data_IF_374659802988
#
_entry.id   IF_374659802988
#
_cell.length_a   1.000
_cell.length_b   1.000
_cell.length_c   1.000
_cell.angle_alpha   90.00
_cell.angle_beta   90.00
_cell.angle_gamma   90.00
#
_symmetry.space_group_name_H-M   'P 1'
#
loop_
_entity.id
_entity.type
_entity.pdbx_description
1 polymer ?
#
# COMPACT_ATOMS: atom_id res chain seq x y z
N UNK A 1 -1.58 54.75 -20.54
CA UNK A 1 -1.42 53.11 -20.75
C UNK A 1 0.15 52.65 -21.07
N UNK A 2 1.51 52.86 -20.52
CA UNK A 2 2.32 52.58 -20.76
C UNK A 2 2.93 51.26 -19.75
N UNK A 3 2.68 51.12 -18.65
CA UNK A 3 2.94 50.45 -17.89
C UNK A 3 2.22 48.82 -17.26
N UNK A 4 0.89 48.75 -18.32
CA UNK A 4 0.39 47.58 -18.69
C UNK A 4 1.18 46.17 -18.57
N UNK A 5 1.91 46.45 -20.06
CA UNK A 5 2.96 44.88 -20.05
C UNK A 5 3.56 44.82 -18.80
N UNK A 6 4.44 45.34 -17.57
CA UNK A 6 5.00 45.65 -16.55
C UNK A 6 4.24 44.56 -15.86
N UNK A 7 2.86 45.00 -15.38
CA UNK A 7 2.01 44.12 -14.25
C UNK A 7 1.98 42.73 -15.03
N UNK A 8 2.07 42.31 -16.32
CA UNK A 8 1.28 40.93 -16.75
C UNK A 8 2.91 39.93 -16.47
N UNK A 9 3.67 40.79 -16.64
CA UNK A 9 5.43 39.92 -16.81
C UNK A 9 5.44 39.33 -15.00
N UNK A 10 4.69 40.40 -13.97
CA UNK A 10 4.62 40.22 -12.23
C UNK A 10 3.80 38.67 -11.88
N UNK A 11 3.06 39.07 -12.82
CA UNK A 11 1.93 37.29 -12.33
C UNK A 11 1.84 36.14 -12.46
N UNK A 12 3.30 36.22 -13.86
CA UNK A 12 4.05 34.92 -13.99
C UNK A 12 4.59 34.02 -13.51
N UNK A 13 5.68 35.06 -12.41
CA UNK A 13 6.55 34.12 -11.67
C UNK A 13 6.62 33.82 -10.58
N UNK A 14 4.68 33.52 -10.12
CA UNK A 14 4.55 32.46 -8.69
C UNK A 14 4.57 31.11 -9.75
N UNK A 15 5.36 30.66 -10.36
CA UNK A 15 5.70 29.25 -10.66
C UNK A 15 6.77 28.65 -9.31
N UNK A 16 5.64 27.94 -8.15
CA UNK A 16 6.02 27.08 -7.11
C UNK A 16 6.78 26.14 -7.73
N UNK A 17 7.98 25.97 -8.12
CA UNK A 17 9.27 25.46 -7.83
C UNK A 17 8.70 24.21 -7.20
N UNK A 18 8.15 22.66 -7.98
CA UNK A 18 8.07 21.67 -6.98
C UNK A 18 9.73 21.17 -6.59
N UNK A 19 10.19 21.98 -5.66
CA UNK A 19 11.26 21.19 -5.09
C UNK A 19 11.02 20.20 -4.46
N UNK A 20 11.45 18.60 -4.87
CA UNK A 20 11.91 17.73 -4.35
C UNK A 20 11.90 17.59 -2.91
N UNK A 21 11.01 17.59 -1.75
CA UNK A 21 11.95 17.26 -0.88
C UNK A 21 12.22 16.53 -0.53
N UNK A 22 13.88 16.29 -0.27
CA UNK A 22 14.91 15.20 -0.45
C UNK A 22 15.34 15.78 1.18
N UNK A 23 14.83 15.10 1.98
CA UNK A 23 15.19 15.65 3.64
C UNK A 23 16.44 15.23 4.17
N UNK A 24 17.13 16.14 4.95
CA UNK A 24 18.60 15.52 5.35
C UNK A 24 19.05 14.22 5.86
N UNK A 25 19.80 14.17 6.22
CA UNK A 25 20.05 13.19 8.11
C UNK A 25 19.82 13.99 9.03
N UNK A 26 18.90 13.36 9.72
CA UNK A 26 18.38 13.62 10.88
C UNK A 26 17.62 14.26 11.03
N UNK A 27 17.06 14.74 10.00
CA UNK A 27 16.03 15.82 9.90
C UNK A 27 14.56 15.14 10.13
N UNK A 28 13.62 16.03 10.56
CA UNK A 28 12.63 15.59 11.12
C UNK A 28 11.39 16.07 10.00
N UNK A 29 10.60 15.03 9.74
CA UNK A 29 10.16 15.20 8.79
C UNK A 29 8.36 14.20 9.24
N UNK A 30 7.21 14.56 8.49
CA UNK A 30 5.56 14.31 8.63
C UNK A 30 5.93 13.16 7.46
N UNK A 31 5.54 11.99 7.49
CA UNK A 31 4.99 11.05 6.93
C UNK A 31 3.16 10.99 6.91
N UNK A 32 2.83 10.97 5.91
CA UNK A 32 1.58 9.88 5.92
C UNK A 32 1.99 8.39 5.29
N UNK A 33 0.69 7.69 6.05
CA UNK A 33 0.93 6.29 6.02
C UNK A 33 -0.47 5.77 5.72
N UNK A 34 -0.34 5.09 3.86
CA UNK A 34 -1.90 4.83 3.56
C UNK A 34 -2.78 3.62 4.73
N UNK A 35 -3.96 3.32 3.70
CA UNK A 35 -4.64 2.03 4.64
C UNK A 35 -4.85 0.41 4.60
N UNK A 36 -3.42 0.68 3.70
CA UNK A 36 -3.60 -0.47 3.69
C UNK A 36 -2.81 -1.27 4.92
N UNK A 37 -2.15 -2.38 4.78
CA UNK A 37 -1.22 -2.95 6.29
C UNK A 37 0.22 -3.81 5.58
N UNK A 38 -0.11 -4.38 4.80
CA UNK A 38 1.01 -4.94 3.95
C UNK A 38 1.40 -4.27 3.23
N UNK A 39 2.63 -4.84 3.26
CA UNK A 39 4.18 -3.90 2.80
C UNK A 39 4.07 -3.43 1.13
N UNK A 40 4.02 -4.32 0.77
CA UNK A 40 3.63 -4.60 -0.81
C UNK A 40 3.00 -3.67 -1.44
N UNK A 41 1.55 -3.16 -1.09
CA UNK A 41 1.01 -1.78 -1.52
C UNK A 41 1.14 -1.30 -0.68
N UNK A 42 2.12 -0.92 0.08
CA UNK A 42 2.07 0.45 1.30
C UNK A 42 2.22 1.62 0.41
N UNK A 43 1.58 2.51 0.51
CA UNK A 43 2.14 3.79 0.01
C UNK A 43 2.54 4.48 1.05
N UNK A 44 3.87 5.15 1.56
CA UNK A 44 3.91 6.28 2.42
C UNK A 44 4.49 7.52 1.78
N UNK A 45 4.04 8.50 2.06
CA UNK A 45 4.02 9.74 1.56
C UNK A 45 5.01 10.80 2.31
N UNK A 46 5.72 11.14 1.85
CA UNK A 46 6.50 12.96 2.61
C UNK A 46 5.58 13.95 2.28
N UNK A 47 4.70 14.48 3.68
CA UNK A 47 4.08 15.61 4.08
C UNK A 47 4.79 17.21 4.13
N UNK A 48 4.12 17.94 3.50
CA UNK A 48 3.01 18.05 3.02
C UNK A 48 2.55 18.42 1.16
N UNK A 49 4.01 17.49 0.56
CA UNK A 49 3.75 17.37 -0.97
C UNK A 49 2.86 16.54 -1.32
N UNK A 50 2.81 15.01 -0.30
CA UNK A 50 2.04 13.82 -0.82
C UNK A 50 3.25 13.25 -1.55
N UNK A 51 4.69 13.39 -1.83
CA UNK A 51 5.71 12.93 -2.59
C UNK A 51 5.82 10.92 -2.25
N UNK A 52 4.99 10.46 -3.01
CA UNK A 52 5.86 8.73 -2.56
C UNK A 52 7.17 8.75 -2.16
N UNK A 53 7.50 8.12 -0.85
CA UNK A 53 8.54 7.48 -0.89
C UNK A 53 8.68 6.39 -1.76
N UNK A 54 10.62 5.91 -1.70
CA UNK A 54 11.02 4.82 -2.34
C UNK A 54 11.75 4.04 -1.23
N UNK A 55 11.72 4.35 -0.03
CA UNK A 55 12.25 3.43 1.29
C UNK A 55 11.02 3.30 1.95
N UNK A 56 11.59 2.49 3.35
CA UNK A 56 10.17 2.48 4.18
C UNK A 56 10.89 3.23 5.81
N UNK A 57 9.95 3.01 6.06
CA UNK A 57 9.44 3.40 7.77
C UNK A 57 9.64 2.68 8.61
N UNK A 58 11.06 2.70 9.44
CA UNK A 58 11.59 1.28 10.40
C UNK A 58 10.45 1.95 11.93
N UNK A 59 10.41 0.47 12.74
CA UNK A 59 9.73 0.75 13.70
C UNK A 59 8.33 1.71 14.05
N UNK A 60 7.39 0.94 12.79
CA UNK A 60 6.26 1.81 12.90
C UNK A 60 5.63 0.24 13.23
N UNK A 61 5.49 -0.47 13.89
CA UNK A 61 4.42 -2.02 14.37
C UNK A 61 3.02 -1.65 14.28
N UNK A 62 2.67 -0.32 14.96
CA UNK A 62 1.30 -0.39 15.63
C UNK A 62 0.17 -0.01 14.13
N UNK A 63 0.86 -0.61 13.46
CA UNK A 63 -0.15 -0.38 12.14
C UNK A 63 -1.20 -1.17 11.60
N UNK A 64 -2.91 -0.11 11.91
CA UNK A 64 -3.96 -1.43 11.82
C UNK A 64 -4.70 -1.04 10.17
N UNK A 65 -5.02 -2.16 9.43
CA UNK A 65 -5.64 -2.15 8.46
C UNK A 65 -7.16 -1.55 8.37
N UNK A 66 -6.86 -0.24 7.03
CA UNK A 66 -8.35 0.57 7.11
C UNK A 66 -7.78 1.80 7.81
N UNK A 67 -7.33 2.21 8.33
CA UNK A 67 -6.41 3.67 8.67
C UNK A 67 -5.69 4.18 8.14
N UNK A 68 -5.17 5.77 7.68
CA UNK A 68 -4.51 6.32 8.12
C UNK A 68 -3.91 7.08 8.76
N UNK A 69 -2.62 7.17 8.77
CA UNK A 69 -1.64 7.45 9.71
C UNK A 69 -1.44 8.85 9.28
N UNK A 70 -0.79 9.92 10.40
CA UNK A 70 0.24 10.72 9.85
C UNK A 70 0.78 10.68 11.33
N UNK A 71 2.45 10.83 11.18
CA UNK A 71 3.34 9.84 11.67
C UNK A 71 4.62 11.45 11.95
N UNK A 72 5.48 11.13 12.88
CA UNK A 72 6.84 11.93 12.62
C UNK A 72 7.69 10.95 12.90
N UNK A 73 8.42 11.28 11.90
CA UNK A 73 9.67 10.56 11.56
C UNK A 73 10.81 11.17 11.45
N UNK A 74 12.32 10.50 12.13
CA UNK A 74 13.22 11.25 11.98
C UNK A 74 14.23 10.22 10.40
N UNK A 75 14.79 11.41 9.35
CA UNK A 75 15.81 10.76 8.39
C UNK A 75 16.72 10.49 8.87
N UNK A 76 17.28 8.75 8.28
CA UNK A 76 18.76 8.22 8.90
C UNK A 76 19.55 7.93 7.48
N UNK A 77 20.54 8.40 7.36
CA UNK A 77 21.62 8.30 6.24
C UNK A 77 22.53 7.63 7.36
N UNK A 78 22.62 5.54 6.61
CA UNK A 78 23.84 5.41 7.12
C UNK A 78 25.20 5.78 6.79
N UNK A 79 25.87 5.54 7.87
CA UNK A 79 28.08 6.13 7.21
C UNK A 79 28.11 5.50 5.88
N UNK A 80 27.63 3.71 6.52
CA UNK A 80 28.04 3.03 5.58
C UNK A 80 26.55 2.53 4.44
N UNK A 81 26.17 2.21 3.67
CA UNK A 81 25.21 1.88 3.10
C UNK A 81 25.28 0.39 3.09
N UNK A 82 23.95 0.17 2.99
CA UNK A 82 23.81 -1.63 3.27
C UNK A 82 24.10 -1.86 1.51
N UNK A 83 24.56 -3.33 1.19
CA UNK A 83 24.99 -3.68 -0.01
C UNK A 83 23.64 -3.86 -1.00
N UNK A 84 22.83 -4.15 -0.08
CA UNK A 84 21.67 -4.27 -0.76
C UNK A 84 19.95 -3.97 -0.28
N UNK A 85 20.19 -2.53 0.39
CA UNK A 85 19.27 -1.68 0.61
C UNK A 85 19.03 -0.53 0.40
N UNK A 86 18.40 0.72 0.82
CA UNK A 86 18.22 1.94 -0.01
C UNK A 86 19.56 2.56 1.22
N UNK A 87 19.61 3.80 0.08
CA UNK A 87 20.42 4.44 0.80
C UNK A 87 20.44 5.46 2.46
N UNK A 88 19.06 5.73 2.44
CA UNK A 88 18.65 6.14 3.61
C UNK A 88 16.98 5.54 4.30
N UNK A 89 16.92 5.66 5.01
CA UNK A 89 15.05 5.23 5.58
C UNK A 89 14.66 5.85 6.80
N UNK A 90 13.36 5.96 6.90
CA UNK A 90 12.84 7.05 7.92
C UNK A 90 12.97 6.11 9.20
N UNK A 91 13.07 6.91 10.62
CA UNK A 91 13.11 5.85 11.72
C UNK A 91 11.53 6.99 12.34
N UNK A 92 10.78 5.45 12.91
CA UNK A 92 9.57 6.40 13.44
C UNK A 92 9.90 6.87 14.71
N UNK A 93 9.46 8.10 14.77
CA UNK A 93 9.17 8.96 16.37
C UNK A 93 7.57 8.53 17.36
N UNK A 94 6.77 9.01 16.54
CA UNK A 94 5.29 8.78 17.00
C UNK A 94 4.29 8.81 15.43
N UNK A 95 3.36 8.99 16.65
CA UNK A 95 1.39 8.82 15.47
C UNK A 95 1.47 10.07 16.09
N UNK A 96 1.06 11.50 15.19
CA UNK A 96 0.77 12.69 15.30
C UNK A 96 -0.96 12.49 14.65
N UNK A 97 -1.66 11.76 14.19
CA UNK A 97 -3.12 11.82 13.96
C UNK A 97 -3.11 10.03 13.38
N UNK A 98 -3.92 9.21 13.65
CA UNK A 98 -4.52 8.06 13.64
C UNK A 98 -6.21 8.13 12.99
N UNK A 99 -6.31 8.27 11.69
CA UNK A 99 -8.04 8.54 10.73
C UNK A 99 -8.56 7.66 10.70
N UNK A 100 -9.99 6.65 10.06
CA UNK A 100 -10.40 5.94 9.82
C UNK A 100 -10.47 6.00 8.20
N UNK A 101 -10.14 4.95 7.22
CA UNK A 101 -10.05 5.13 6.15
C UNK A 101 -11.64 5.44 5.69
N UNK A 102 -12.17 6.32 5.25
CA UNK A 102 -13.70 6.21 4.98
C UNK A 102 -13.99 5.90 3.38
N UNK A 103 -13.06 6.50 2.76
CA UNK A 103 -13.42 5.76 1.53
C UNK A 103 -14.02 4.38 1.39
N UNK A 104 -15.31 4.44 0.74
CA UNK A 104 -15.84 2.90 0.06
C UNK A 104 -15.40 2.78 -1.39
N UNK A 105 -14.57 3.62 -1.89
CA UNK A 105 -14.06 2.99 -3.30
C UNK A 105 -12.93 1.39 -3.12
N UNK A 106 -13.30 0.54 -4.35
CA UNK A 106 -12.66 -0.40 -3.77
C UNK A 106 -11.69 -0.58 -4.77
N UNK A 107 -10.56 -1.58 -3.97
CA UNK A 107 -9.19 -1.43 -4.12
C UNK A 107 -8.61 -2.90 -4.75
N UNK A 108 -8.06 -2.87 -5.43
CA UNK A 108 -6.95 -4.24 -5.93
C UNK A 108 -5.95 -5.13 -4.39
N UNK A 109 -6.29 -6.62 -4.60
CA UNK A 109 -5.16 -7.02 -3.62
C UNK A 109 -5.06 -8.12 -4.29
N UNK A 110 -3.57 -8.55 -4.45
CA UNK A 110 -3.24 -9.88 -5.16
C UNK A 110 -3.63 -11.07 -3.97
N UNK A 111 -4.63 -11.97 -4.65
CA UNK A 111 -4.97 -13.46 -4.52
C UNK A 111 -3.52 -14.67 -4.67
N UNK A 112 -2.52 -14.73 -5.27
CA UNK A 112 -1.00 -14.87 -5.56
C UNK A 112 -0.03 -14.11 -4.52
N UNK A 113 0.67 -15.18 -4.16
CA UNK A 113 2.17 -14.96 -3.77
C UNK A 113 3.35 -15.07 -4.87
N UNK A 114 3.92 -14.22 -5.07
CA UNK A 114 5.06 -14.69 -5.82
C UNK A 114 6.48 -14.93 -4.74
N UNK A 115 6.87 -15.75 -4.45
CA UNK A 115 8.50 -16.02 -3.92
C UNK A 115 9.50 -16.52 -4.74
N UNK A 116 10.67 -16.50 -4.31
CA UNK A 116 12.48 -16.52 -5.06
C UNK A 116 11.63 -18.48 -4.88
N UNK A 117 11.10 -19.67 -4.55
CA UNK A 117 10.99 -20.75 -3.82
C UNK A 117 9.43 -21.48 -4.81
N UNK A 118 9.09 -20.29 -5.38
CA UNK A 118 7.70 -20.04 -5.99
C UNK A 118 6.74 -18.97 -6.09
N UNK A 119 5.70 -19.58 -6.94
CA UNK A 119 4.04 -19.11 -6.54
C UNK A 119 3.13 -19.63 -6.18
N UNK A 120 2.41 -18.89 -5.51
CA UNK A 120 1.14 -20.07 -4.95
C UNK A 120 -0.17 -19.23 -4.54
N UNK A 121 -0.95 -19.69 -3.86
CA UNK A 121 -2.68 -18.64 -3.34
C UNK A 121 -2.02 -18.23 -2.08
N UNK A 122 -2.24 -17.18 -2.06
CA UNK A 122 -2.01 -15.76 -0.54
C UNK A 122 -2.86 -16.45 0.11
N UNK A 123 -4.03 -16.70 -0.04
CA UNK A 123 -5.14 -17.29 0.79
C UNK A 123 -5.68 -18.80 1.17
N UNK A 124 -6.41 -19.32 2.10
CA UNK A 124 -7.12 -20.40 2.80
C UNK A 124 -8.24 -20.04 3.05
N UNK A 125 -8.82 -21.84 2.93
CA UNK A 125 -9.90 -21.60 3.31
C UNK A 125 -10.42 -22.49 4.45
N UNK A 126 -10.74 -22.01 5.76
CA UNK A 126 -10.81 -23.15 7.14
C UNK A 126 -11.64 -22.67 7.77
N UNK A 127 -12.39 -23.68 8.50
CA UNK A 127 -13.26 -23.04 9.25
C UNK A 127 -14.28 -22.20 8.41
N UNK A 128 -14.75 -22.60 7.18
CA UNK A 128 -15.72 -21.75 6.63
C UNK A 128 -15.05 -20.31 6.50
N UNK A 129 -14.18 -20.00 6.95
CA UNK A 129 -13.10 -18.79 6.36
C UNK A 129 -12.61 -18.40 5.56
N UNK A 130 -12.13 -17.19 4.56
CA UNK A 130 -11.13 -17.45 3.97
C UNK A 130 -10.53 -16.22 4.57
N UNK A 131 -8.93 -17.02 4.75
CA UNK A 131 -7.61 -16.39 5.62
C UNK A 131 -6.84 -16.12 4.49
N UNK A 132 -6.35 -14.80 4.64
CA UNK A 132 -5.79 -13.84 3.86
C UNK A 132 -4.26 -13.33 4.89
N UNK A 133 -3.52 -13.59 4.69
CA UNK A 133 -2.34 -13.24 6.04
C UNK A 133 -3.20 -13.55 7.37
N UNK A 134 -3.05 -12.31 7.91
CA UNK A 134 -3.64 -11.83 9.03
C UNK A 134 -4.99 -11.28 9.13
N UNK A 135 -5.83 -11.24 7.57
CA UNK A 135 -7.06 -10.91 7.99
C UNK A 135 -8.05 -11.89 7.05
N UNK A 136 -9.42 -11.66 7.16
CA UNK A 136 -9.99 -12.44 6.39
C UNK A 136 -10.90 -11.29 5.09
N UNK A 137 -11.04 -12.38 4.35
CA UNK A 137 -11.55 -12.31 3.05
C UNK A 137 -13.56 -12.65 2.76
N UNK A 138 -14.01 -11.66 3.29
CA UNK A 138 -15.77 -11.75 3.16
C UNK A 138 -16.55 -11.68 1.80
N UNK A 139 -16.55 -12.97 1.08
CA UNK A 139 -17.36 -12.98 0.21
C UNK A 139 -18.70 -12.00 0.33
N UNK A 140 -19.14 -11.19 -0.65
CA UNK A 140 -19.36 -10.41 -0.92
C UNK A 140 -21.18 -10.93 -0.77
N UNK A 141 -21.25 -12.05 -1.48
CA UNK A 141 -22.41 -12.60 -1.97
C UNK A 141 -21.82 -14.26 -2.25
N UNK A 142 -22.70 -14.83 -2.52
CA UNK A 142 -22.80 -16.65 -2.63
C UNK A 142 -21.86 -16.81 -4.14
N UNK A 143 -21.83 -15.39 -5.35
CA UNK A 143 -21.58 -15.81 -6.60
C UNK A 143 -19.75 -15.50 -6.55
N UNK A 144 -19.19 -14.38 -5.34
CA UNK A 144 -18.36 -13.99 -5.36
C UNK A 144 -17.40 -15.19 -4.23
N UNK A 145 -18.17 -15.92 -3.70
CA UNK A 145 -17.60 -16.82 -2.41
C UNK A 145 -17.07 -18.09 -3.35
N UNK A 146 -18.12 -18.30 -4.60
CA UNK A 146 -17.76 -19.25 -5.52
C UNK A 146 -16.22 -19.02 -6.99
N UNK A 147 -16.16 -18.15 -6.76
CA UNK A 147 -15.40 -17.29 -7.43
C UNK A 147 -13.95 -17.33 -6.36
N UNK A 148 -13.53 -17.54 -5.11
CA UNK A 148 -13.08 -17.33 -4.29
C UNK A 148 -12.45 -19.44 -3.74
N UNK A 149 -13.68 -19.79 -3.99
CA UNK A 149 -13.49 -21.14 -4.34
C UNK A 149 -12.64 -21.82 -5.83
N UNK A 150 -12.91 -21.27 -6.14
CA UNK A 150 -12.17 -21.84 -8.09
C UNK A 150 -11.05 -20.77 -8.04
N UNK A 151 -10.08 -19.83 -7.36
CA UNK A 151 -9.13 -19.94 -7.09
C UNK A 151 -8.41 -20.57 -6.51
N UNK A 152 -9.21 -21.20 -5.17
CA UNK A 152 -8.25 -22.15 -4.43
C UNK A 152 -7.71 -23.76 -5.66
N UNK A 153 -8.68 -24.12 -6.65
CA UNK A 153 -8.22 -25.12 -7.22
C UNK A 153 -7.45 -24.84 -7.84
N UNK A 154 -6.89 -23.66 -8.64
CA UNK A 154 -5.78 -23.41 -9.35
C UNK A 154 -4.42 -23.54 -8.75
N UNK A 155 -4.44 -24.00 -7.17
CA UNK A 155 -3.05 -24.22 -6.29
C UNK A 155 -2.30 -25.52 -7.19
N UNK A 156 -2.68 -26.40 -7.63
CA UNK A 156 -1.95 -27.58 -8.37
C UNK A 156 -1.68 -26.87 -9.21
N UNK A 157 -1.90 -26.28 -10.08
CA UNK A 157 -1.81 -25.62 -11.41
C UNK A 157 -0.89 -24.19 -11.03
N UNK A 158 -0.58 -23.61 -10.39
CA UNK A 158 0.49 -22.66 -9.92
C UNK A 158 1.63 -23.28 -9.25
N UNK A 159 1.72 -24.50 -8.80
CA UNK A 159 2.97 -25.43 -8.16
C UNK A 159 3.62 -26.03 -9.40
N UNK A 160 2.60 -26.75 -10.34
CA UNK A 160 2.97 -27.47 -11.18
C UNK A 160 3.47 -27.30 -12.73
N UNK A 161 2.78 -25.64 -12.72
CA UNK A 161 3.34 -25.28 -14.26
C UNK A 161 3.97 -23.56 -13.96
N UNK A 162 4.95 -23.75 -13.86
CA UNK A 162 5.95 -22.48 -13.62
C UNK A 162 5.49 -21.33 -14.60
N UNK A 163 5.42 -21.74 -16.27
CA UNK A 163 4.94 -20.87 -17.00
C UNK A 163 3.51 -20.27 -16.68
N UNK A 164 2.50 -20.90 -16.78
CA UNK A 164 1.51 -20.56 -16.08
C UNK A 164 1.05 -19.57 -15.03
N UNK A 165 1.60 -19.75 -14.03
CA UNK A 165 2.40 -19.36 -12.63
C UNK A 165 2.91 -18.03 -12.59
N UNK A 166 4.04 -17.74 -13.50
CA UNK A 166 4.78 -16.71 -13.56
C UNK A 166 3.41 -16.03 -14.67
N UNK A 167 3.16 -16.22 -15.24
CA UNK A 167 1.66 -15.13 -16.34
C UNK A 167 0.67 -14.61 -15.17
N UNK A 168 0.11 -15.81 -15.15
CA UNK A 168 -1.43 -15.52 -14.21
C UNK A 168 -1.53 -14.66 -13.17
N UNK A 169 -2.41 -13.35 -13.25
CA UNK A 169 -3.26 -12.46 -12.62
C UNK A 169 -4.21 -12.84 -11.63
N UNK A 170 -3.77 -13.05 -10.59
CA UNK A 170 -5.37 -13.40 -10.05
C UNK A 170 -5.53 -12.41 -8.55
N UNK A 171 -6.47 -11.57 -8.72
CA UNK A 171 -6.95 -10.12 -7.96
C UNK A 171 -8.08 -10.50 -7.56
N UNK A 172 -8.21 -9.72 -6.17
CA UNK A 172 -9.64 -9.54 -5.78
C UNK A 172 -9.81 -8.19 -5.72
N UNK A 173 -11.20 -7.64 -6.12
CA UNK A 173 -11.42 -6.48 -5.78
C UNK A 173 -11.97 -6.20 -4.77
N UNK A 174 -11.62 -5.45 -3.12
CA UNK A 174 -12.02 -5.72 -2.31
C UNK A 174 -12.29 -3.73 -1.68
N UNK A 175 -12.96 -3.82 -0.34
CA UNK A 175 -13.40 -3.06 0.48
C UNK A 175 -12.87 -3.30 1.61
N UNK A 176 -12.07 -2.10 2.90
CA UNK A 176 -12.73 -2.88 4.31
C UNK A 176 -13.79 -3.14 4.66
N UNK A 177 -13.69 -3.90 5.33
CA UNK A 177 -15.05 -4.39 6.23
C UNK A 177 -15.43 -3.43 7.18
N UNK A 178 -16.30 -2.80 7.24
CA UNK A 178 -17.10 -1.98 8.39
C UNK A 178 -16.79 -2.34 9.44
N UNK A 179 -17.38 -3.78 9.69
CA UNK A 179 -18.03 -4.51 11.03
C UNK A 179 -16.66 -5.10 11.41
N UNK A 180 -15.40 -5.57 10.34
CA UNK A 180 -14.29 -5.88 11.16
C UNK A 180 -13.03 -5.31 10.16
N UNK A 181 -12.86 -3.76 10.39
CA UNK A 181 -12.24 -3.19 9.82
C UNK A 181 -10.43 -3.44 9.75
N UNK A 182 -9.95 -3.60 11.04
CA UNK A 182 -8.93 -3.85 11.49
C UNK A 182 -8.20 -5.22 10.89
N UNK A 183 -9.36 -6.27 10.69
CA UNK A 183 -8.80 -7.80 10.30
C UNK A 183 -9.17 -8.47 9.31
N UNK A 184 -10.53 -7.61 8.10
CA UNK A 184 -10.97 -7.93 7.47
C UNK A 184 -11.61 -6.87 6.32
N UNK A 185 -11.29 -7.79 4.58
CA UNK A 185 -11.87 -7.05 3.58
C UNK A 185 -13.23 -7.75 3.51
N UNK A 186 -13.97 -6.79 2.53
CA UNK A 186 -15.33 -7.64 1.71
C UNK A 186 -14.78 -7.81 0.42
N UNK A 187 -14.84 -8.86 -0.13
CA UNK A 187 -14.28 -8.81 -1.79
C UNK A 187 -15.54 -8.93 -2.41
N UNK A 188 -15.33 -7.88 -3.22
CA UNK A 188 -16.67 -7.97 -4.27
C UNK A 188 -16.00 -8.55 -5.89
N UNK A 189 -15.20 -8.58 -6.18
CA UNK A 189 -14.85 -9.61 -7.08
C UNK A 189 -13.54 -10.24 -7.04
N UNK A 190 -13.88 -11.01 -8.17
CA UNK A 190 -12.34 -11.83 -8.84
C UNK A 190 -11.75 -12.02 -9.58
N UNK A 191 -10.50 -11.88 -10.30
CA UNK A 191 -10.45 -11.71 -11.77
C UNK A 191 -8.78 -12.52 -11.81
N UNK A 192 -9.38 -13.58 -12.50
CA UNK A 192 -7.75 -14.46 -13.26
C UNK A 192 -7.77 -13.60 -14.81
N UNK A 193 -6.77 -13.35 -14.71
CA UNK A 193 -6.19 -13.19 -15.91
C UNK A 193 -4.90 -13.75 -16.06
#
# INVERSE_FOLDING_TARGET
MRYLPILLIILLSFGCSKDSINPKDGQIVELFVDHYAETSNQRISLLPGKELITTYLEGFDERELGYTYKVRARTFYPKVPPQDGPNNWFIFEKVLSKEIYNSTEPFNISLKYNGLFGSGIAFAFRNQVFEYGNYTLRPENDAVKKQLEEVLLLRSKLESDYQYAIKVIINAEVIHDPSNRSKGYIVKSVAVQ
#
